data_IF_778966015443
#
_entry.id   IF_778966015443
#
_cell.length_a   1.000
_cell.length_b   1.000
_cell.length_c   1.000
_cell.angle_alpha   90.00
_cell.angle_beta   90.00
_cell.angle_gamma   90.00
#
_symmetry.space_group_name_H-M   'P 1'
#
loop_
_entity.id
_entity.type
_entity.pdbx_description
1 polymer ?
#
# COMPACT_ATOMS: atom_id res chain seq x y z
N UNK A 1 -22.52 3.85 15.73
CA UNK A 1 -21.29 3.83 15.78
C UNK A 1 -20.68 4.22 14.67
N UNK A 2 -19.31 5.32 14.67
CA UNK A 2 -18.64 5.38 13.69
C UNK A 2 -17.22 4.49 13.40
N UNK A 3 -16.94 4.38 11.75
CA UNK A 3 -15.85 3.84 11.66
C UNK A 3 -15.16 4.40 10.90
N UNK A 4 -13.74 4.11 11.05
CA UNK A 4 -12.50 4.76 10.73
C UNK A 4 -11.93 3.73 9.85
N UNK A 5 -11.96 4.87 8.26
CA UNK A 5 -11.07 4.20 7.60
C UNK A 5 -9.54 4.17 7.10
N UNK A 6 -9.21 3.67 6.80
CA UNK A 6 -7.56 3.88 5.67
C UNK A 6 -7.72 3.67 4.71
N UNK A 7 -7.60 4.58 3.67
CA UNK A 7 -8.04 3.94 2.42
C UNK A 7 -6.64 4.90 1.03
N UNK A 8 -6.16 3.75 0.39
CA UNK A 8 -5.42 3.83 -0.59
C UNK A 8 -5.84 3.10 -1.85
N UNK A 9 -5.28 3.98 -3.17
CA UNK A 9 -5.48 3.44 -4.62
C UNK A 9 -4.43 3.77 -5.30
N UNK A 10 -3.31 2.73 -5.84
CA UNK A 10 -2.50 2.95 -7.18
C UNK A 10 -2.41 1.86 -7.65
N UNK A 11 -1.35 2.34 -8.83
CA UNK A 11 -1.19 1.41 -9.71
C UNK A 11 0.39 1.27 -10.23
N UNK A 12 0.57 0.13 -10.78
CA UNK A 12 2.28 -0.26 -11.12
C UNK A 12 2.06 -0.56 -12.56
N UNK A 13 2.21 0.28 -13.00
CA UNK A 13 2.18 -0.18 -14.47
C UNK A 13 3.24 -0.89 -15.43
N UNK A 14 2.90 -1.60 -16.59
CA UNK A 14 3.63 -2.03 -17.42
C UNK A 14 4.42 -3.41 -16.76
N UNK A 15 4.03 -3.93 -16.31
CA UNK A 15 4.82 -4.89 -15.49
C UNK A 15 5.23 -6.12 -16.96
N UNK A 16 6.66 -6.97 -16.34
CA UNK A 16 7.35 -7.41 -16.98
C UNK A 16 7.16 -8.87 -16.50
N UNK A 17 6.62 -9.87 -17.62
CA UNK A 17 6.46 -11.17 -17.24
C UNK A 17 7.55 -11.70 -15.73
N UNK A 18 8.42 -11.50 -15.81
CA UNK A 18 9.53 -11.66 -14.90
C UNK A 18 8.48 -11.07 -13.66
N UNK A 19 8.46 -9.54 -13.92
CA UNK A 19 7.92 -8.97 -12.54
C UNK A 19 6.90 -9.37 -12.36
N UNK A 20 5.53 -9.94 -12.86
CA UNK A 20 4.53 -11.01 -12.94
C UNK A 20 4.43 -11.95 -11.86
N UNK A 21 6.02 -13.07 -12.29
CA UNK A 21 6.07 -14.31 -11.58
C UNK A 21 6.92 -14.26 -10.24
N UNK A 22 7.35 -12.92 -10.30
CA UNK A 22 7.86 -12.44 -8.78
C UNK A 22 6.80 -12.00 -7.88
N UNK A 23 5.88 -11.16 -8.39
CA UNK A 23 4.42 -11.15 -8.05
C UNK A 23 3.89 -12.13 -7.44
N UNK A 24 3.28 -12.88 -8.27
CA UNK A 24 2.61 -14.34 -7.98
C UNK A 24 3.56 -15.31 -7.10
N UNK A 25 4.51 -15.37 -6.99
CA UNK A 25 5.46 -16.27 -6.05
C UNK A 25 5.06 -15.29 -5.06
N UNK A 26 5.35 -13.98 -4.53
CA UNK A 26 5.00 -13.63 -3.06
C UNK A 26 4.21 -13.62 -2.69
N UNK A 27 2.64 -13.62 -3.34
CA UNK A 27 1.31 -13.59 -3.09
C UNK A 27 1.28 -14.83 -1.95
N UNK A 28 1.59 -15.77 -2.94
CA UNK A 28 1.73 -17.32 -2.49
C UNK A 28 2.44 -17.51 -1.31
N UNK A 29 3.42 -17.04 -1.12
CA UNK A 29 4.28 -16.77 0.34
C UNK A 29 3.49 -15.81 1.22
N UNK A 30 2.58 -15.28 1.13
CA UNK A 30 1.99 -14.28 1.82
C UNK A 30 1.00 -15.66 2.38
N UNK A 31 -0.02 -16.03 0.90
CA UNK A 31 -0.72 -16.29 1.73
C UNK A 31 -0.90 -17.61 2.46
N UNK A 32 0.36 -18.53 2.44
CA UNK A 32 1.10 -19.73 3.18
C UNK A 32 1.23 -19.15 4.53
N UNK A 33 1.96 -18.42 4.64
CA UNK A 33 2.34 -17.94 5.82
C UNK A 33 1.10 -16.94 6.90
N UNK A 34 0.09 -16.98 6.30
CA UNK A 34 -1.43 -16.36 7.10
C UNK A 34 -2.10 -17.86 7.22
N UNK A 35 -1.64 -19.17 6.99
CA UNK A 35 -2.51 -20.60 7.19
C UNK A 35 -3.53 -19.99 6.87
N UNK A 36 -4.49 -19.73 5.66
CA UNK A 36 -5.58 -20.01 5.44
C UNK A 36 -5.78 -21.40 5.33
N UNK A 37 -6.41 -22.31 6.30
CA UNK A 37 -6.64 -23.88 5.45
C UNK A 37 -7.61 -23.57 3.91
N UNK A 38 -8.58 -23.01 3.88
CA UNK A 38 -9.13 -22.90 2.45
C UNK A 38 -8.90 -22.83 1.48
N UNK A 39 -7.80 -22.01 1.35
CA UNK A 39 -6.74 -22.06 0.34
C UNK A 39 -7.23 -21.80 -1.29
N UNK A 40 -8.30 -21.32 -1.20
CA UNK A 40 -9.06 -20.47 -2.51
C UNK A 40 -7.80 -19.89 -3.02
N UNK A 41 -6.83 -20.22 -3.17
CA UNK A 41 -6.20 -19.67 -4.85
C UNK A 41 -6.93 -19.53 -5.70
N UNK A 42 -7.87 -18.28 -5.98
CA UNK A 42 -8.18 -18.25 -7.24
C UNK A 42 -7.34 -18.15 -7.97
N UNK A 43 -6.81 -18.89 -9.26
CA UNK A 43 -5.66 -18.67 -10.09
C UNK A 43 -6.60 -18.42 -11.06
N UNK A 44 -7.40 -17.19 -11.17
CA UNK A 44 -8.46 -16.99 -12.26
C UNK A 44 -7.22 -17.11 -13.63
N UNK A 45 -7.44 -18.19 -14.64
CA UNK A 45 -6.91 -18.44 -15.99
C UNK A 45 -6.06 -17.31 -16.39
N UNK A 46 -4.85 -16.74 -15.83
CA UNK A 46 -3.79 -16.59 -16.61
C UNK A 46 -3.49 -15.12 -16.33
N UNK A 47 -4.78 -14.11 -16.37
CA UNK A 47 -5.19 -13.00 -16.59
C UNK A 47 -5.40 -12.21 -15.15
N UNK A 48 -6.31 -12.33 -14.35
CA UNK A 48 -5.97 -11.94 -13.26
C UNK A 48 -5.80 -12.70 -12.14
N UNK A 49 -5.09 -12.09 -11.31
CA UNK A 49 -4.60 -12.39 -9.46
C UNK A 49 -5.23 -11.09 -8.91
N UNK A 50 -6.05 -12.17 -7.99
CA UNK A 50 -6.48 -10.98 -6.97
C UNK A 50 -5.97 -11.75 -5.69
N UNK A 51 -6.00 -10.46 -4.74
CA UNK A 51 -5.28 -10.75 -3.62
C UNK A 51 -6.03 -10.22 -2.48
N UNK A 52 -6.98 -10.86 -1.21
CA UNK A 52 -7.52 -9.94 -0.89
C UNK A 52 -7.05 -10.84 1.17
N UNK A 53 -6.43 -9.37 1.41
CA UNK A 53 -6.03 -9.78 3.11
C UNK A 53 -6.32 -8.17 4.21
N UNK A 54 -6.27 -8.38 5.31
CA UNK A 54 -6.55 -7.01 6.25
C UNK A 54 -5.00 -6.75 5.92
N UNK A 55 -4.25 -7.20 5.10
CA UNK A 55 -2.43 -6.95 4.94
C UNK A 55 -2.24 -6.07 3.81
N UNK A 56 -3.29 -6.46 2.62
CA UNK A 56 -2.37 -6.51 1.70
C UNK A 56 -3.78 -6.71 0.47
N UNK A 57 -4.07 -5.64 0.13
CA UNK A 57 -5.24 -6.14 -1.37
C UNK A 57 -4.66 -5.38 -2.63
N UNK A 58 -4.87 -6.49 -3.62
CA UNK A 58 -3.87 -6.49 -4.86
C UNK A 58 -4.89 -7.20 -5.80
N UNK A 59 -4.81 -6.76 -7.44
CA UNK A 59 -4.96 -7.08 -8.24
C UNK A 59 -4.23 -6.68 -9.58
N UNK A 60 -3.65 -7.92 -10.38
CA UNK A 60 -3.30 -8.25 -11.39
C UNK A 60 -4.15 -8.45 -12.65
N UNK A 61 -3.76 -6.92 -13.72
CA UNK A 61 -4.73 -7.36 -14.63
C UNK A 61 -4.37 -7.03 -15.70
N UNK A 62 -4.09 -7.82 -16.47
CA UNK A 62 -2.92 -7.99 -17.93
C UNK A 62 -1.25 -7.36 -17.32
N UNK A 63 -0.50 -6.70 -17.80
CA UNK A 63 0.40 -6.28 -17.34
C UNK A 63 0.50 -4.93 -16.02
N UNK A 64 -1.00 -4.64 -15.07
CA UNK A 64 -0.86 -3.80 -14.51
C UNK A 64 -0.95 -4.39 -12.96
N UNK A 65 -0.26 -3.85 -11.72
CA UNK A 65 -1.16 -4.20 -10.73
C UNK A 65 -1.64 -3.02 -9.74
N UNK A 66 -2.52 -3.54 -9.15
CA UNK A 66 -4.09 -2.19 -8.56
C UNK A 66 -3.63 -2.82 -6.94
N UNK A 67 -3.21 -1.76 -6.49
CA UNK A 67 -3.06 -2.02 -4.95
C UNK A 67 -4.00 -0.81 -4.42
N UNK A 68 -5.10 -1.34 -3.12
CA UNK A 68 -5.94 -0.79 -2.87
C UNK A 68 -6.37 -1.25 -1.22
N UNK A 69 -6.83 -0.19 -0.38
CA UNK A 69 -7.70 -0.77 0.59
C UNK A 69 -8.94 0.20 0.42
N UNK A 70 -10.00 -0.18 1.15
CA UNK A 70 -10.95 0.43 1.59
C UNK A 70 -11.62 0.57 2.80
N UNK A 71 -11.02 -0.44 3.90
CA UNK A 71 -11.32 -0.15 5.33
C UNK A 71 -9.86 -0.36 5.46
N UNK A 72 -9.11 -0.50 5.41
CA UNK A 72 -7.57 -0.62 6.06
C UNK A 72 -6.51 -1.36 5.94
N UNK A 73 -5.31 -1.30 5.78
CA UNK A 73 -4.39 -2.05 5.54
C UNK A 73 -3.26 -1.83 6.23
N UNK A 74 -2.26 -2.48 6.57
CA UNK A 74 -0.44 -2.06 7.26
C UNK A 74 0.41 -1.57 6.15
N UNK A 75 0.34 -0.13 6.64
CA UNK A 75 1.02 0.24 5.12
C UNK A 75 2.84 0.12 5.21
N UNK A 76 2.87 -0.14 6.50
CA UNK A 76 4.51 -0.65 6.98
C UNK A 76 4.63 -1.78 5.88
N UNK A 77 4.23 -2.76 5.98
CA UNK A 77 3.69 -3.85 5.36
C UNK A 77 3.82 -3.91 4.06
N UNK A 78 2.91 -3.39 3.46
CA UNK A 78 2.71 -2.74 2.10
C UNK A 78 4.21 -1.74 1.57
N UNK A 79 4.62 -1.54 2.18
CA UNK A 79 6.16 -0.59 2.01
C UNK A 79 7.52 -1.81 1.79
N UNK A 80 7.10 -1.79 2.94
CA UNK A 80 8.49 -3.35 2.50
C UNK A 80 8.23 -4.59 1.84
N UNK A 81 6.90 -4.62 1.05
CA UNK A 81 6.70 -5.56 0.47
C UNK A 81 7.45 -4.55 -1.10
N UNK A 82 6.57 -3.38 -1.43
CA UNK A 82 7.15 -2.69 -2.58
C UNK A 82 8.31 -2.25 -2.46
N UNK A 83 9.15 -2.01 -1.20
CA UNK A 83 10.97 -2.09 -1.61
C UNK A 83 11.60 -3.13 -1.91
N UNK A 84 10.70 -4.68 -1.30
CA UNK A 84 11.59 -5.65 -2.00
C UNK A 84 11.08 -5.83 -3.48
N UNK A 85 10.05 -5.34 -3.70
CA UNK A 85 9.60 -5.11 -5.25
C UNK A 85 10.97 -4.35 -6.01
N UNK A 86 10.85 -3.23 -5.89
CA UNK A 86 11.71 -2.36 -6.26
C UNK A 86 13.63 -3.14 -6.08
N UNK A 87 13.71 -3.63 -5.05
CA UNK A 87 15.33 -4.22 -4.93
C UNK A 87 15.48 -5.49 -5.97
N UNK A 88 14.57 -6.12 -6.03
CA UNK A 88 14.21 -7.85 -7.11
C UNK A 88 14.00 -7.11 -8.52
N UNK A 89 13.31 -5.67 -8.95
CA UNK A 89 12.75 -6.04 -10.27
C UNK A 89 13.24 -4.61 -10.67
N UNK A 90 13.38 -4.00 -10.16
CA UNK A 90 13.39 -2.07 -10.57
C UNK A 90 14.56 -1.51 -9.41
N UNK A 91 15.60 -1.51 -9.53
CA UNK A 91 16.63 -1.34 -8.18
C UNK A 91 17.26 0.51 -8.27
N UNK A 92 16.81 0.99 -9.68
CA UNK A 92 16.72 2.10 -10.03
C UNK A 92 15.65 3.24 -10.07
N UNK A 93 14.63 2.25 -10.09
CA UNK A 93 13.36 3.14 -9.97
C UNK A 93 12.56 3.55 -8.35
N UNK A 94 11.61 4.25 -8.21
CA UNK A 94 10.88 4.74 -7.67
C UNK A 94 9.04 4.19 -7.61
N UNK A 95 9.00 4.25 -6.40
CA UNK A 95 6.87 4.28 -6.27
C UNK A 95 6.58 5.03 -5.11
N UNK A 96 5.39 5.61 -5.04
CA UNK A 96 4.82 6.39 -4.24
C UNK A 96 3.56 6.13 -4.67
N UNK A 97 2.45 6.45 -3.14
CA UNK A 97 0.92 6.44 -3.31
C UNK A 97 0.89 7.66 -1.71
N UNK A 98 -0.53 8.09 -1.77
CA UNK A 98 -1.13 8.30 -1.02
C UNK A 98 -2.14 7.77 -0.48
N UNK A 99 -2.21 8.16 0.86
CA UNK A 99 -3.55 7.41 1.70
C UNK A 99 -4.53 8.66 2.63
N UNK A 100 -5.84 8.10 2.62
CA UNK A 100 -6.62 8.87 3.33
C UNK A 100 -7.33 7.96 4.61
N UNK A 101 -7.20 8.84 5.97
CA UNK A 101 -7.78 8.28 6.80
C UNK A 101 -9.12 8.99 7.08
N UNK A 102 -10.30 8.02 6.54
CA UNK A 102 -11.29 9.10 6.43
C UNK A 102 -12.55 8.33 8.11
N UNK A 103 -13.27 9.15 8.37
CA UNK A 103 -14.54 8.88 9.19
C UNK A 103 -15.99 8.38 8.71
N UNK A 104 -16.79 7.66 9.54
CA UNK A 104 -18.11 7.51 8.60
C UNK A 104 -19.08 8.47 9.45
N UNK A 105 -18.29 9.73 10.58
CA UNK A 105 -18.93 10.91 11.05
C UNK A 105 -17.99 12.19 11.11
N UNK A 106 -18.85 13.12 10.62
CA UNK A 106 -17.67 14.62 10.82
C UNK A 106 -17.28 14.61 12.21
N UNK A 107 -16.68 13.46 12.55
CA UNK A 107 -15.66 14.12 14.12
C UNK A 107 -14.36 14.86 13.89
N UNK A 108 -13.94 15.25 15.19
CA UNK A 108 -12.51 15.80 15.14
C UNK A 108 -11.65 14.99 15.07
N UNK A 109 -10.41 15.27 14.39
CA UNK A 109 -8.89 14.54 14.84
C UNK A 109 -9.20 13.10 13.85
N UNK A 110 -10.38 12.91 12.91
CA UNK A 110 -10.57 11.71 12.57
C UNK A 110 -10.43 11.51 11.16
N UNK A 111 -9.43 12.68 10.50
CA UNK A 111 -9.58 12.41 9.18
C UNK A 111 -8.10 13.13 8.81
N UNK A 112 -7.59 12.93 8.18
CA UNK A 112 -6.09 12.46 7.97
C UNK A 112 -5.29 12.30 6.55
N UNK A 113 -4.47 12.33 6.56
CA UNK A 113 -3.81 11.69 5.39
C UNK A 113 -2.16 11.71 5.16
N UNK A 114 -1.90 10.83 4.13
CA UNK A 114 -0.31 10.91 4.05
C UNK A 114 0.32 11.03 2.57
N UNK A 115 1.34 10.57 2.64
CA UNK A 115 2.24 10.21 1.11
C UNK A 115 3.64 9.28 1.58
N UNK A 116 4.14 7.87 0.49
CA UNK A 116 5.39 8.07 1.21
C UNK A 116 6.11 8.09 -0.21
N UNK A 117 7.25 8.35 -0.52
CA UNK A 117 7.82 7.94 -1.50
C UNK A 117 9.00 6.52 -1.35
N UNK A 118 9.10 5.92 -2.13
CA UNK A 118 9.48 4.63 -1.65
C UNK A 118 10.72 4.25 -2.91
N UNK A 119 12.25 4.24 -2.70
CA UNK A 119 13.24 3.51 -3.36
C UNK A 119 13.64 2.31 -2.54
N UNK A 120 14.92 1.63 -3.35
CA UNK A 120 14.56 0.48 -3.03
C UNK A 120 15.54 0.65 -1.86
N UNK A 121 15.93 1.55 -1.52
CA UNK A 121 16.63 1.67 -0.11
C UNK A 121 16.50 2.32 1.30
N UNK A 122 15.33 3.34 0.48
CA UNK A 122 14.37 4.14 1.17
C UNK A 122 12.82 4.53 1.42
N UNK A 123 12.23 4.77 2.74
CA UNK A 123 11.09 5.34 2.07
C UNK A 123 11.02 6.58 2.93
N UNK A 124 10.72 7.65 2.13
CA UNK A 124 10.40 9.13 2.88
C UNK A 124 8.49 8.85 3.58
N UNK A 125 8.16 9.58 4.52
CA UNK A 125 6.99 9.42 5.08
C UNK A 125 6.90 10.99 4.87
N UNK A 126 5.46 11.16 4.36
CA UNK A 126 4.55 12.57 5.20
C UNK A 126 3.15 12.16 5.51
N UNK A 127 2.67 13.16 6.89
CA UNK A 127 1.62 12.49 6.85
C UNK A 127 1.07 14.29 6.96
N UNK A 128 -0.53 14.60 7.12
CA UNK A 128 -1.03 15.64 7.12
C UNK A 128 -1.05 16.36 8.72
N UNK A 129 -0.74 15.57 9.51
CA UNK A 129 -1.04 15.44 10.78
C UNK A 129 0.56 15.91 10.94
N UNK A 130 1.47 15.63 10.78
CA UNK A 130 2.94 15.89 10.69
C UNK A 130 3.27 17.00 10.37
N UNK A 131 2.83 17.74 8.73
CA UNK A 131 2.93 18.47 8.30
C UNK A 131 2.47 19.70 9.18
N UNK A 132 1.57 19.81 9.54
CA UNK A 132 0.69 20.89 10.29
C UNK A 132 1.30 20.92 11.53
N UNK A 133 1.58 20.05 12.39
CA UNK A 133 2.40 20.19 13.63
C UNK A 133 3.83 20.83 13.53
N UNK A 134 4.47 20.86 12.41
CA UNK A 134 5.94 21.13 12.30
C UNK A 134 5.53 22.43 11.74
N UNK A 135 4.97 23.09 10.83
CA UNK A 135 4.07 24.39 10.77
C UNK A 135 3.72 25.45 11.97
N UNK A 136 3.14 24.82 12.84
CA UNK A 136 2.50 25.01 14.03
C UNK A 136 3.88 25.59 15.02
N UNK A 137 5.09 23.90 15.03
CA UNK A 137 6.19 24.71 15.99
C UNK A 137 6.82 25.43 15.41
N UNK A 138 6.91 25.38 14.44
CA UNK A 138 8.33 26.64 13.72
C UNK A 138 7.52 28.31 13.10
N UNK A 139 5.71 28.32 13.55
CA UNK A 139 5.50 29.63 13.72
C UNK A 139 5.08 29.74 15.35
N UNK A 140 5.30 28.91 16.04
CA UNK A 140 5.11 29.61 17.66
C UNK A 140 6.63 30.03 17.83
N UNK A 141 7.24 29.36 17.06
CA UNK A 141 8.88 29.45 17.90
C UNK A 141 9.49 30.81 17.28
N UNK A 142 8.51 31.53 16.63
CA UNK A 142 9.50 32.96 15.98
C UNK A 142 8.56 33.97 16.84
N UNK A 143 7.80 34.04 18.08
CA UNK A 143 6.97 34.57 18.58
C UNK A 143 7.90 35.45 19.70
#
# INVERSE_FOLDING_TARGET
MANNYQQHSFMINSLTPTEITWLETKFDEIDKSNDDPSGEHTDIGSTEIQRRDDELEARIHGADLWLYAEEGADLDSLVDFLQDFLKENRPDSYLGFEWANTCSKMRLDEFSGGAVFITADKADWVSTYEFLETKRKAFEAVK
#
